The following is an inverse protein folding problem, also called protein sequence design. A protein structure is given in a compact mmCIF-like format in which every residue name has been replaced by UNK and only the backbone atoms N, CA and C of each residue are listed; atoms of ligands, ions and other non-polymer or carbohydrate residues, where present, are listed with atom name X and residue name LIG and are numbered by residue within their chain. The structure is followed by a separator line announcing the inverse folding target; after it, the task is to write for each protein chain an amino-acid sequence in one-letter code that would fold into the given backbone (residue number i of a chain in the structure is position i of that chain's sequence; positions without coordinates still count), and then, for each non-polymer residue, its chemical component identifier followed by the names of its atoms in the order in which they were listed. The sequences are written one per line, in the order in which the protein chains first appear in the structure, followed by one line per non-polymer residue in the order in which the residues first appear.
data_IF_778979517205
#
_entry.id   IF_778979517205
#
_cell.length_a   1.000
_cell.length_b   1.000
_cell.length_c   1.000
_cell.angle_alpha   90.00
_cell.angle_beta   90.00
_cell.angle_gamma   90.00
#
_symmetry.space_group_name_H-M   'P 1'
#
loop_
_entity.id
_entity.type
_entity.pdbx_description
1 polymer ?
#
# COMPACT_ATOMS: atom_id res chain seq x y z
N UNK A 1 -21.08 -52.20 9.29
CA UNK A 1 -19.87 -52.22 8.67
C UNK A 1 -20.72 -50.65 8.21
N UNK A 2 -20.60 -49.43 8.16
CA UNK A 2 -20.60 -48.02 7.93
C UNK A 2 -20.23 -47.91 6.42
N UNK A 3 -21.34 -47.76 5.88
CA UNK A 3 -21.02 -46.89 4.33
C UNK A 3 -21.54 -44.73 4.74
N UNK A 4 -20.28 -44.33 5.14
CA UNK A 4 -20.30 -42.73 5.17
C UNK A 4 -20.47 -42.77 3.73
N UNK A 5 -21.71 -42.08 3.58
CA UNK A 5 -21.79 -41.51 1.82
C UNK A 5 -21.06 -40.42 1.58
N UNK A 6 -20.15 -40.56 0.66
CA UNK A 6 -18.93 -39.37 0.13
C UNK A 6 -19.19 -38.17 -0.10
N UNK A 7 -21.11 -37.55 0.23
CA UNK A 7 -21.18 -36.52 -0.46
C UNK A 7 -21.68 -35.45 0.90
N UNK A 8 -20.54 -35.65 1.92
CA UNK A 8 -20.50 -34.93 2.98
C UNK A 8 -18.99 -33.78 2.64
N UNK A 9 -17.89 -34.57 1.89
CA UNK A 9 -17.02 -34.29 2.28
C UNK A 9 -16.68 -32.66 0.78
N UNK A 10 -17.75 -32.71 0.11
CA UNK A 10 -17.72 -31.31 -1.12
C UNK A 10 -18.36 -30.48 -0.70
N UNK A 11 -18.78 -30.21 0.55
CA UNK A 11 -19.27 -29.45 1.12
C UNK A 11 -18.56 -28.13 2.09
N UNK A 12 -17.30 -28.62 2.57
CA UNK A 12 -16.56 -28.69 3.43
C UNK A 12 -15.52 -27.63 2.50
N UNK A 13 -15.12 -27.86 1.69
CA UNK A 13 -14.32 -27.40 0.67
C UNK A 13 -14.57 -25.89 0.53
N UNK A 14 -15.96 -25.38 0.57
CA UNK A 14 -16.53 -23.88 -0.44
C UNK A 14 -16.62 -23.21 1.41
N UNK A 15 -16.28 -23.65 1.73
CA UNK A 15 -15.91 -22.39 3.67
C UNK A 15 -14.80 -22.23 3.55
N UNK A 16 -13.47 -22.46 3.17
CA UNK A 16 -11.76 -22.57 3.52
C UNK A 16 -11.25 -21.37 2.67
N UNK A 17 -11.92 -21.09 1.63
CA UNK A 17 -11.22 -19.94 -0.12
C UNK A 17 -12.07 -18.88 0.14
N UNK A 18 -12.47 -18.36 1.21
CA UNK A 18 -12.42 -16.75 1.57
C UNK A 18 -10.84 -16.47 1.67
N UNK A 19 -10.17 -16.48 0.57
CA UNK A 19 -8.51 -16.05 0.93
C UNK A 19 -9.25 -14.26 0.77
N UNK A 20 -8.97 -13.66 1.67
CA UNK A 20 -9.09 -12.70 1.53
C UNK A 20 -8.06 -11.71 0.37
N UNK A 21 -8.80 -11.90 -0.62
CA UNK A 21 -8.15 -11.44 -1.77
C UNK A 21 -7.84 -9.81 -1.63
N UNK A 22 -6.30 -9.04 -0.69
CA UNK A 22 -6.78 -7.88 -0.78
C UNK A 22 -7.26 -7.17 -1.78
N UNK A 23 -7.83 -6.61 -2.78
CA UNK A 23 -8.99 -6.07 -3.09
C UNK A 23 -7.82 -4.63 -3.03
N UNK A 24 -7.12 -4.13 -4.41
CA UNK A 24 -6.76 -2.65 -4.42
C UNK A 24 -7.98 -1.80 -3.99
N UNK A 25 -7.68 -1.21 -3.34
CA UNK A 25 -8.85 -0.15 -2.45
C UNK A 25 -8.15 1.58 -2.88
N UNK A 26 -8.84 2.48 -3.06
CA UNK A 26 -8.67 3.77 -3.39
C UNK A 26 -9.90 4.51 -2.71
N UNK A 27 -9.54 6.18 -2.62
CA UNK A 27 -10.38 6.56 -2.24
C UNK A 27 -11.42 7.57 -2.92
N UNK A 28 -12.22 7.54 -3.16
CA UNK A 28 -13.54 7.94 -3.44
C UNK A 28 -12.85 9.31 -4.27
N UNK A 29 -12.51 9.75 -5.47
CA UNK A 29 -11.92 10.54 -6.57
C UNK A 29 -12.28 11.56 -5.76
N UNK A 30 -13.84 12.09 -5.22
CA UNK A 30 -14.53 13.07 -4.29
C UNK A 30 -14.18 13.36 -3.18
N UNK A 31 -13.68 12.48 -2.42
CA UNK A 31 -13.09 12.40 -1.28
C UNK A 31 -12.14 13.64 -0.75
N UNK A 32 -12.50 14.42 -0.11
CA UNK A 32 -12.01 15.44 0.47
C UNK A 32 -10.57 15.35 0.88
N UNK A 33 -9.92 14.68 1.53
CA UNK A 33 -8.75 14.09 1.61
C UNK A 33 -7.89 12.99 0.70
N UNK A 34 -8.45 12.73 -0.29
CA UNK A 34 -7.86 12.17 -1.39
C UNK A 34 -6.91 12.83 -1.99
N UNK A 35 -6.86 14.07 -2.61
CA UNK A 35 -6.06 15.13 -3.18
C UNK A 35 -4.76 15.64 -2.21
N UNK A 36 -5.31 15.75 -0.67
CA UNK A 36 -4.24 16.15 -0.22
C UNK A 36 -3.34 15.10 0.82
N UNK A 37 -3.97 13.75 0.86
CA UNK A 37 -2.67 12.95 0.85
C UNK A 37 -2.01 12.49 0.15
N UNK A 38 -2.42 12.33 -1.35
CA UNK A 38 -1.85 12.41 -2.73
C UNK A 38 -0.46 13.73 -2.78
N UNK A 39 -0.63 14.84 -2.34
CA UNK A 39 -0.10 16.19 -2.59
C UNK A 39 0.78 15.86 -1.44
N UNK A 40 0.58 15.11 -0.08
CA UNK A 40 1.65 15.07 0.96
C UNK A 40 2.58 14.21 0.25
N UNK A 41 2.47 13.03 -0.79
CA UNK A 41 3.55 11.77 -0.68
C UNK A 41 4.30 13.00 -2.03
N UNK A 42 3.59 13.45 -3.02
CA UNK A 42 4.42 14.84 -3.78
C UNK A 42 5.37 15.65 -3.13
N UNK A 43 4.90 16.35 -2.10
CA UNK A 43 5.83 16.98 -0.98
C UNK A 43 7.09 16.25 -0.45
N UNK A 44 6.82 15.04 -0.11
CA UNK A 44 7.76 14.32 0.09
C UNK A 44 9.14 14.00 -0.72
N UNK A 45 8.34 13.70 -1.82
CA UNK A 45 9.10 13.01 -2.96
C UNK A 45 9.96 14.30 -3.68
N UNK A 46 9.29 15.22 -3.66
CA UNK A 46 10.16 16.59 -4.05
C UNK A 46 11.14 16.99 -3.59
N UNK A 47 11.43 16.69 -1.81
CA UNK A 47 12.45 16.59 -1.29
C UNK A 47 13.90 16.36 -1.53
N UNK A 48 13.15 15.04 -2.46
CA UNK A 48 14.55 14.32 -2.57
C UNK A 48 14.80 14.02 -4.72
N UNK A 49 16.11 14.61 -4.65
CA UNK A 49 16.53 15.22 -6.41
C UNK A 49 15.79 14.07 -7.28
N UNK A 50 16.20 12.59 -6.61
CA UNK A 50 16.23 11.55 -7.39
C UNK A 50 14.25 11.43 -8.12
N UNK A 51 13.91 11.20 -7.01
CA UNK A 51 12.23 11.34 -6.88
C UNK A 51 11.16 12.68 -7.72
N UNK A 52 12.27 13.69 -7.82
CA UNK A 52 11.54 14.95 -8.18
C UNK A 52 11.15 14.45 -9.52
N UNK A 53 9.68 14.77 -9.61
CA UNK A 53 9.17 15.18 -10.92
C UNK A 53 8.52 13.52 -11.27
N UNK A 54 8.65 12.35 -10.69
CA UNK A 54 8.31 11.30 -10.87
C UNK A 54 6.85 11.27 -10.78
N UNK A 55 6.17 10.51 -11.24
CA UNK A 55 4.61 10.50 -11.06
C UNK A 55 4.66 8.98 -10.37
N UNK A 56 3.46 8.73 -10.09
CA UNK A 56 2.65 7.93 -9.08
C UNK A 56 1.69 7.27 -9.91
N UNK A 57 0.96 5.79 -10.01
CA UNK A 57 -0.45 5.46 -10.05
C UNK A 57 -0.54 4.76 -8.30
N UNK A 58 -1.91 5.05 -7.87
CA UNK A 58 -2.35 4.89 -6.92
C UNK A 58 -2.47 2.63 -6.86
N UNK A 59 -2.34 2.42 -6.38
CA UNK A 59 -2.15 0.60 -6.17
C UNK A 59 -3.11 0.15 -4.85
N UNK A 60 -3.03 0.81 -3.65
CA UNK A 60 -3.74 0.40 -2.52
C UNK A 60 -3.91 2.08 -1.78
N UNK A 61 -4.75 2.49 -1.42
CA UNK A 61 -5.22 3.28 -0.58
C UNK A 61 -6.36 3.37 0.75
N UNK A 62 -5.72 3.58 2.14
CA UNK A 62 -5.98 3.15 2.92
C UNK A 62 -7.11 4.25 4.04
N UNK A 63 -7.84 4.91 4.17
CA UNK A 63 -7.70 6.09 4.81
C UNK A 63 -8.86 5.50 6.50
N UNK A 64 -8.14 5.45 7.59
CA UNK A 64 -9.04 5.81 9.14
C UNK A 64 -8.86 6.98 9.66
N UNK A 65 -10.18 7.90 9.94
CA UNK A 65 -10.27 9.43 10.08
C UNK A 65 -8.46 10.09 9.63
N UNK A 66 -7.84 9.92 10.68
CA UNK A 66 -6.36 11.29 10.91
C UNK A 66 -5.43 10.13 10.11
N UNK A 67 -5.55 8.76 10.22
CA UNK A 67 -4.35 8.12 9.59
C UNK A 67 -4.90 7.94 8.10
N UNK A 68 -3.74 7.61 6.99
CA UNK A 68 -3.45 6.82 5.84
C UNK A 68 -2.64 5.90 5.49
N UNK A 69 -3.00 4.74 4.81
CA UNK A 69 -1.73 3.94 4.03
C UNK A 69 -1.72 4.20 2.24
N UNK A 70 -0.76 4.42 2.19
CA UNK A 70 -1.09 4.27 0.58
C UNK A 70 0.35 3.68 -0.41
N UNK A 71 0.08 2.54 -1.17
CA UNK A 71 0.39 2.05 -1.51
C UNK A 71 0.70 2.53 -3.37
N UNK A 72 1.58 3.29 -4.03
CA UNK A 72 2.13 3.21 -5.38
C UNK A 72 2.70 2.75 -5.90
N UNK A 73 3.03 2.75 -7.24
CA UNK A 73 3.60 2.35 -8.63
C UNK A 73 3.87 3.55 -9.30
N UNK A 74 5.15 3.68 -8.87
CA UNK A 74 5.90 4.89 -9.74
C UNK A 74 5.87 4.64 -11.16
N UNK A 75 5.85 5.90 -11.73
CA UNK A 75 5.72 5.92 -12.81
C UNK A 75 6.83 7.13 -13.44
N UNK A 76 7.49 6.88 -14.58
CA UNK A 76 8.47 7.63 -15.21
C UNK A 76 8.12 9.50 -15.40
N UNK A 77 8.65 10.39 -15.41
CA UNK A 77 8.48 11.66 -15.16
C UNK A 77 7.56 12.43 -16.42
N UNK A 78 7.84 11.59 -17.48
CA UNK A 78 6.68 11.62 -18.64
C UNK A 78 5.04 10.93 -18.66
N UNK A 79 4.86 10.04 -17.35
CA UNK A 79 3.96 9.11 -17.13
C UNK A 79 3.55 8.05 -17.59
N UNK A 80 5.46 8.15 -18.33
CA UNK A 80 5.33 6.02 -18.93
C UNK A 80 5.23 5.46 -17.54
N UNK A 81 5.09 4.51 -17.54
CA UNK A 81 5.45 3.13 -16.58
C UNK A 81 6.46 2.66 -16.65
N UNK A 82 7.53 2.81 -15.93
CA UNK A 82 8.69 2.40 -15.97
C UNK A 82 8.33 0.52 -16.03
N UNK A 83 8.29 -0.01 -17.45
CA UNK A 83 8.32 -1.31 -17.70
C UNK A 83 9.52 -1.90 -18.07
N UNK A 84 9.76 -2.90 -17.34
CA UNK A 84 11.11 -3.34 -17.45
C UNK A 84 11.07 -5.09 -17.01
N UNK A 85 10.31 -5.81 -18.18
CA UNK A 85 9.72 -7.33 -17.96
C UNK A 85 9.46 -7.87 -16.90
N UNK A 86 8.51 -6.98 -16.05
CA UNK A 86 7.38 -7.50 -15.45
C UNK A 86 7.21 -6.96 -13.79
N UNK A 87 7.88 -5.28 -13.45
CA UNK A 87 7.23 -4.54 -12.36
C UNK A 87 7.71 -3.38 -12.37
N UNK A 88 6.89 -2.81 -11.81
CA UNK A 88 6.80 -1.32 -11.59
C UNK A 88 7.62 -0.84 -10.10
N UNK A 89 8.14 -0.20 -10.21
CA UNK A 89 8.74 0.47 -8.62
C UNK A 89 7.61 0.44 -7.50
N UNK A 90 7.40 -0.14 -6.52
CA UNK A 90 5.94 0.15 -5.42
C UNK A 90 7.22 0.98 -4.40
N UNK A 91 6.23 1.50 -4.23
CA UNK A 91 6.54 2.46 -2.62
C UNK A 91 5.38 2.85 -1.87
N UNK A 92 5.46 2.62 0.00
CA UNK A 92 4.29 2.40 0.68
C UNK A 92 4.55 3.95 1.48
N UNK A 93 4.04 4.82 1.99
CA UNK A 93 3.68 5.38 2.45
C UNK A 93 2.60 5.47 4.13
N UNK A 94 2.61 5.58 5.34
CA UNK A 94 2.44 6.59 6.48
C UNK A 94 2.11 7.81 6.19
N UNK A 95 0.52 8.11 6.74
CA UNK A 95 0.64 9.48 6.56
C UNK A 95 -0.40 9.82 7.93
N UNK A 96 -0.64 10.99 8.30
CA UNK A 96 -1.11 11.58 9.89
C UNK A 96 -1.31 12.86 8.70
N UNK A 97 -2.77 12.86 9.38
CA UNK A 97 -3.74 14.20 9.46
C UNK A 97 -3.29 14.89 10.91
N UNK A 98 -2.06 16.11 10.29
CA UNK A 98 -2.04 17.20 11.10
C UNK A 98 -3.23 18.53 10.79
N UNK A 99 -4.36 18.54 11.29
CA UNK A 99 -4.75 19.72 10.69
C UNK A 99 -4.20 21.52 10.10
N UNK A 100 -4.18 21.39 9.54
CA UNK A 100 -5.12 20.85 8.02
C UNK A 100 -4.78 20.13 6.83
N UNK A 101 -3.08 20.02 7.08
CA UNK A 101 -2.67 19.37 6.39
C UNK A 101 -2.01 17.75 6.65
N UNK A 102 -2.15 16.75 5.53
CA UNK A 102 -1.84 15.50 5.56
C UNK A 102 -0.03 15.68 5.84
N UNK A 103 0.45 14.50 6.38
CA UNK A 103 2.39 14.37 6.40
C UNK A 103 2.22 12.81 6.23
N UNK A 104 3.30 12.71 5.14
CA UNK A 104 3.85 11.49 4.85
C UNK A 104 5.28 11.02 5.25
N UNK A 105 4.85 9.89 5.60
CA UNK A 105 6.33 9.31 5.97
C UNK A 105 6.25 7.72 5.32
N UNK A 106 7.97 7.89 4.61
CA UNK A 106 8.03 6.84 3.70
C UNK A 106 8.06 5.32 4.58
N UNK A 107 7.26 4.27 4.05
CA UNK A 107 8.19 3.19 5.07
C UNK A 107 8.58 2.16 3.68
N UNK A 108 8.78 2.02 2.57
CA UNK A 108 9.32 0.99 2.26
C UNK A 108 9.52 1.78 0.44
N UNK A 109 10.78 1.39 -0.47
CA UNK A 109 10.54 1.61 -1.62
C UNK A 109 11.84 0.74 -2.04
N UNK A 110 10.70 -0.42 -3.10
CA UNK A 110 11.99 -1.32 -3.72
C UNK A 110 11.79 -0.42 -5.23
N UNK A 111 13.15 0.57 -5.29
CA UNK A 111 13.80 1.13 -6.39
C UNK A 111 14.29 0.29 -7.18
N UNK A 112 14.30 0.74 -8.44
CA UNK A 112 15.16 -0.11 -9.32
C UNK A 112 16.52 -0.28 -9.42
N UNK A 113 17.41 -0.33 -8.14
CA UNK A 113 18.49 -0.80 -8.42
C UNK A 113 18.94 -1.77 -9.42
N UNK A 114 19.73 -1.67 -10.58
CA UNK A 114 20.51 -2.22 -11.50
C UNK A 114 20.94 -4.19 -10.91
N UNK A 115 20.03 -4.68 -11.02
CA UNK A 115 20.12 -6.08 -10.43
C UNK A 115 19.58 -6.62 -9.74
N UNK A 116 18.88 -5.68 -8.75
CA UNK A 116 18.01 -5.60 -8.21
C UNK A 116 16.60 -7.24 -8.30
N UNK A 117 16.46 -7.94 -7.28
CA UNK A 117 15.53 -9.01 -7.76
C UNK A 117 14.22 -8.65 -7.75
N UNK A 118 13.48 -9.07 -9.07
CA UNK A 118 12.14 -8.66 -9.05
C UNK A 118 11.35 -8.70 -7.63
N UNK A 119 10.63 -7.98 -6.86
CA UNK A 119 9.89 -8.13 -5.76
C UNK A 119 8.38 -7.62 -6.44
N UNK A 120 7.21 -8.74 -6.02
CA UNK A 120 6.17 -8.45 -6.66
C UNK A 120 5.36 -8.26 -5.16
N UNK A 121 5.53 -6.51 -4.44
CA UNK A 121 5.40 -5.99 -3.52
C UNK A 121 3.30 -5.31 -3.57
N UNK A 122 3.00 -6.88 -3.05
CA UNK A 122 1.48 -6.84 -3.18
C UNK A 122 1.14 -5.47 -1.75
N UNK A 123 1.06 -4.75 -1.99
CA UNK A 123 1.90 -3.47 -1.04
C UNK A 123 2.27 -3.82 0.58
N UNK A 124 2.84 -4.74 0.28
CA UNK A 124 3.08 -5.61 1.89
C UNK A 124 4.64 -4.42 2.53
N UNK A 125 4.37 -4.30 3.83
CA UNK A 125 5.41 -3.91 4.64
C UNK A 125 5.60 -4.94 5.85
N UNK A 126 7.18 -5.16 5.32
CA UNK A 126 7.70 -6.86 6.19
C UNK A 126 6.73 -7.27 5.91
N UNK A 127 6.58 -7.83 5.10
CA UNK A 127 5.87 -9.48 4.77
C UNK A 127 4.41 -8.88 5.09
N UNK A 128 3.71 -7.79 5.61
CA UNK A 128 2.32 -8.00 6.20
C UNK A 128 1.72 -7.05 4.98
N UNK A 129 0.78 -7.23 5.38
CA UNK A 129 -0.31 -6.65 4.91
C UNK A 129 -1.08 -5.31 5.42
N UNK A 130 -1.54 -4.27 4.64
CA UNK A 130 -2.09 -3.53 5.82
C UNK A 130 -3.61 -2.87 5.76
N UNK A 131 -4.34 -3.41 6.87
CA UNK A 131 -5.36 -2.51 6.31
C UNK A 131 -5.84 -2.73 7.39
N UNK A 132 -5.46 -1.95 8.52
CA UNK A 132 -6.55 -1.02 9.78
C UNK A 132 -5.16 -0.12 10.06
N UNK A 133 -5.51 0.78 11.35
CA UNK A 133 -4.38 1.57 11.77
C UNK A 133 -3.32 1.15 12.74
N UNK A 134 -3.77 -0.02 13.03
CA UNK A 134 -3.37 -0.87 13.77
C UNK A 134 -2.24 -1.59 12.63
N UNK A 135 -2.38 -2.00 11.77
CA UNK A 135 -1.48 -2.37 10.59
C UNK A 135 -0.45 -0.66 10.49
N UNK A 136 -0.99 0.04 10.30
CA UNK A 136 -0.40 1.36 9.46
C UNK A 136 0.97 1.84 10.56
N UNK A 137 0.35 1.12 12.06
CA UNK A 137 1.54 1.54 13.53
C UNK A 137 2.00 0.19 13.39
N UNK A 138 1.83 -0.77 13.11
CA UNK A 138 2.81 -1.91 12.89
C UNK A 138 3.69 -1.76 11.53
N UNK A 139 3.56 -1.15 10.73
CA UNK A 139 4.22 -0.80 9.35
C UNK A 139 5.39 0.32 10.13
N UNK A 140 5.05 1.40 10.41
CA UNK A 140 5.79 2.50 11.02
C UNK A 140 7.24 1.74 12.30
N UNK A 141 6.25 1.19 12.75
CA UNK A 141 7.16 0.60 13.70
C UNK A 141 8.35 -0.44 13.78
N UNK A 142 8.18 -1.09 12.36
CA UNK A 142 8.73 -2.34 11.96
C UNK A 142 9.69 -1.69 10.73
N UNK A 143 9.85 -0.29 10.50
CA UNK A 143 10.12 0.56 9.38
C UNK A 143 11.44 1.68 10.46
N UNK A 144 11.10 1.41 11.90
CA UNK A 144 12.03 2.58 12.71
C UNK A 144 11.48 3.75 13.01
N UNK A 145 9.94 4.16 12.28
CA UNK A 145 9.07 5.35 12.88
C UNK A 145 8.49 4.83 14.15
N UNK A 146 8.28 6.30 14.46
CA UNK A 146 7.20 6.46 15.40
C UNK A 146 5.38 6.02 15.39
N UNK A 147 5.15 5.63 15.86
CA UNK A 147 3.18 5.17 15.69
C UNK A 147 2.67 6.38 15.78
N UNK A 148 1.35 6.55 14.58
CA UNK A 148 0.78 7.80 14.79
C UNK A 148 -0.35 7.53 16.32
N UNK A 149 -0.07 8.95 16.69
CA UNK A 149 -0.99 9.15 17.36
C UNK A 149 -2.41 8.77 17.76
N UNK A 150 -3.06 7.98 18.41
CA UNK A 150 -4.76 7.95 18.43
C UNK A 150 -5.38 8.49 18.78
N UNK A 151 -6.13 9.62 18.45
CA UNK A 151 -6.96 10.86 18.75
C UNK A 151 -8.84 10.37 19.25
#
# INVERSE_FOLDING_TARGET
MMKVSKLAACALILGATLANVASARDLDKSDPDRAQILAAVHRLNDREPEMKDYRYFVVDLLKDHDAAFLCVALAEKDGGLILTDDQAGIMTFALEKHHPQWVATELSGVGFAAGAKPVQSDCNVDGRAVNTRDDINAALKATGHKPLFSR
#
